data_IF_829497206066
#
_entry.id   IF_829497206066
#
_cell.length_a   1.000
_cell.length_b   1.000
_cell.length_c   1.000
_cell.angle_alpha   90.00
_cell.angle_beta   90.00
_cell.angle_gamma   90.00
#
_symmetry.space_group_name_H-M   'P 1'
#
loop_
_entity.id
_entity.type
_entity.pdbx_description
1 polymer ?
#
# COMPACT_ATOMS: atom_id res chain seq x y z
N UNK A 1 -20.79 -5.13 15.93
CA UNK A 1 -20.77 -5.03 15.21
C UNK A 1 -20.06 -4.02 14.63
N UNK A 2 -18.92 -3.43 14.25
CA UNK A 2 -18.70 -2.41 14.01
C UNK A 2 -19.09 -2.07 12.18
N UNK A 3 -20.18 -1.66 12.22
CA UNK A 3 -21.10 -1.15 10.53
C UNK A 3 -20.01 -0.94 9.32
N UNK A 4 -19.54 -1.54 8.60
CA UNK A 4 -18.76 -1.80 7.90
C UNK A 4 -19.02 -0.32 6.52
N UNK A 5 -18.45 0.35 6.85
CA UNK A 5 -19.11 1.30 6.09
C UNK A 5 -18.58 1.31 4.50
N UNK A 6 -19.07 1.14 3.25
CA UNK A 6 -19.31 0.56 2.24
C UNK A 6 -19.92 1.94 1.39
N UNK A 7 -19.31 2.33 -0.08
CA UNK A 7 -19.96 3.20 -0.77
C UNK A 7 -19.95 2.42 -2.03
N UNK A 8 -21.22 2.59 -2.96
CA UNK A 8 -20.69 2.16 -4.23
C UNK A 8 -19.90 2.49 -5.12
N UNK A 9 -19.02 1.69 -5.48
CA UNK A 9 -18.05 1.77 -6.25
C UNK A 9 -17.90 2.62 -7.62
N UNK A 10 -19.60 2.55 -8.32
CA UNK A 10 -19.44 3.20 -9.47
C UNK A 10 -20.08 4.69 -9.15
N UNK A 11 -20.04 5.50 -7.82
CA UNK A 11 -20.29 6.69 -7.43
C UNK A 11 -18.70 6.92 -6.87
N UNK A 12 -18.23 6.47 -6.32
CA UNK A 12 -16.86 6.73 -6.29
C UNK A 12 -15.91 7.25 -7.13
N UNK A 13 -15.98 6.25 -8.18
CA UNK A 13 -14.94 6.37 -9.47
C UNK A 13 -15.53 7.40 -9.76
N UNK A 14 -17.08 7.91 -10.32
CA UNK A 14 -17.12 9.27 -10.65
C UNK A 14 -16.51 10.54 -9.52
N UNK A 15 -16.56 10.31 -8.61
CA UNK A 15 -16.32 11.21 -7.32
C UNK A 15 -15.01 11.56 -7.71
N UNK A 16 -14.31 10.02 -7.69
CA UNK A 16 -12.93 10.67 -7.97
C UNK A 16 -12.23 10.63 -9.28
N UNK A 17 -13.21 10.44 -10.24
CA UNK A 17 -12.67 11.17 -11.37
C UNK A 17 -12.84 12.82 -11.39
N UNK A 18 -14.00 13.21 -11.62
CA UNK A 18 -14.14 14.66 -10.82
C UNK A 18 -13.03 15.11 -10.07
N UNK A 19 -12.60 14.76 -8.89
CA UNK A 19 -11.83 14.97 -7.87
C UNK A 19 -10.15 14.89 -8.52
N UNK A 20 -9.73 14.29 -9.39
CA UNK A 20 -8.72 13.92 -10.61
C UNK A 20 -8.27 15.59 -10.89
N UNK A 21 -9.32 16.05 -11.98
CA UNK A 21 -8.92 16.99 -12.63
C UNK A 21 -8.85 17.93 -12.00
N UNK A 22 -9.28 18.72 -10.31
CA UNK A 22 -8.99 18.86 -9.33
C UNK A 22 -7.61 19.06 -8.86
N UNK A 23 -7.35 17.85 -8.45
CA UNK A 23 -6.08 17.36 -8.07
C UNK A 23 -4.73 17.94 -8.71
N UNK A 24 -4.84 17.99 -10.23
CA UNK A 24 -4.37 18.13 -10.78
C UNK A 24 -3.10 19.80 -11.18
N UNK A 25 -3.87 21.13 -9.99
CA UNK A 25 -3.09 22.41 -9.56
C UNK A 25 -2.01 22.28 -9.16
N UNK A 26 -1.63 21.37 -7.80
CA UNK A 26 -0.55 21.21 -7.05
C UNK A 26 0.80 20.63 -8.01
N UNK A 27 1.39 21.18 -8.35
CA UNK A 27 2.16 20.19 -9.64
C UNK A 27 3.27 18.85 -9.71
N UNK A 28 2.52 18.31 -8.41
CA UNK A 28 3.15 16.86 -8.01
C UNK A 28 2.53 15.56 -8.86
N UNK A 29 1.65 16.11 -10.16
CA UNK A 29 1.24 15.28 -10.83
C UNK A 29 1.92 15.51 -12.73
N UNK A 30 2.79 16.54 -12.36
CA UNK A 30 2.75 16.91 -13.75
C UNK A 30 4.11 15.57 -14.35
N UNK A 31 5.26 15.08 -13.34
CA UNK A 31 5.67 13.40 -13.24
C UNK A 31 4.74 12.22 -13.83
N UNK A 32 3.84 12.45 -13.14
CA UNK A 32 2.38 11.34 -13.48
C UNK A 32 1.54 11.20 -14.55
N UNK A 33 2.04 12.38 -15.82
CA UNK A 33 1.12 12.33 -16.88
C UNK A 33 2.36 11.91 -18.68
N UNK A 34 2.90 11.47 -18.14
CA UNK A 34 4.33 10.63 -19.23
C UNK A 34 4.46 9.01 -19.05
N UNK A 35 4.10 8.93 -17.68
CA UNK A 35 4.20 6.78 -17.59
C UNK A 35 3.40 5.98 -18.04
N UNK A 36 3.70 5.22 -18.89
CA UNK A 36 2.45 3.86 -19.00
C UNK A 36 2.11 3.62 -17.75
N UNK A 37 2.27 4.13 -16.27
CA UNK A 37 1.73 3.86 -15.23
C UNK A 37 0.29 4.82 -14.54
N UNK A 38 0.05 5.36 -15.48
CA UNK A 38 -1.17 6.89 -15.34
C UNK A 38 -2.77 5.80 -14.70
N UNK A 39 -2.57 4.48 -15.19
CA UNK A 39 -3.89 4.34 -14.17
C UNK A 39 -3.38 3.47 -12.86
N UNK A 40 -2.73 2.90 -12.77
CA UNK A 40 -2.39 2.44 -11.54
C UNK A 40 -1.78 3.08 -10.56
N UNK A 41 -1.47 4.63 -10.87
CA UNK A 41 -1.35 5.97 -9.84
C UNK A 41 -2.78 6.40 -9.69
N UNK A 42 -3.53 6.52 -10.81
CA UNK A 42 -4.98 6.76 -10.15
C UNK A 42 -5.89 5.94 -9.00
N UNK A 43 -5.94 4.63 -9.39
CA UNK A 43 -5.35 3.78 -9.04
C UNK A 43 -5.25 3.89 -7.04
N UNK A 44 -3.96 3.68 -7.11
CA UNK A 44 -3.56 4.14 -6.15
C UNK A 44 -4.14 5.68 -5.48
N UNK A 45 -4.35 6.12 -5.88
CA UNK A 45 -5.04 7.66 -5.32
C UNK A 45 -6.61 7.14 -4.74
N UNK A 46 -7.18 7.30 -5.96
CA UNK A 46 -8.78 6.81 -5.08
C UNK A 46 -8.38 5.67 -3.53
N UNK A 47 -7.67 4.86 -3.96
CA UNK A 47 -7.43 3.53 -2.98
C UNK A 47 -7.08 4.63 -1.17
N UNK A 48 -6.23 5.38 -1.96
CA UNK A 48 -5.74 6.44 -0.21
C UNK A 48 -6.67 7.21 0.20
N UNK A 49 -7.72 7.69 -0.78
CA UNK A 49 -8.95 8.45 -0.41
C UNK A 49 -9.74 7.87 -0.04
N UNK A 50 -10.03 6.47 -0.25
CA UNK A 50 -11.31 5.36 0.52
C UNK A 50 -10.86 5.55 1.61
N UNK A 51 -9.21 4.91 1.40
CA UNK A 51 -8.75 4.79 2.84
C UNK A 51 -9.14 5.46 3.89
N UNK A 52 -8.90 6.81 3.65
CA UNK A 52 -8.97 8.59 4.49
C UNK A 52 -10.43 8.35 4.96
N UNK A 53 -11.35 7.87 4.07
CA UNK A 53 -12.90 7.84 4.52
C UNK A 53 -13.44 6.80 5.23
N UNK A 54 -12.52 5.34 5.43
CA UNK A 54 -12.61 4.59 6.18
C UNK A 54 -13.44 3.47 5.36
N UNK A 55 -13.60 3.44 3.86
CA UNK A 55 -14.45 2.47 3.55
C UNK A 55 -13.25 1.31 3.11
N UNK A 56 -12.52 0.97 3.64
CA UNK A 56 -12.02 0.10 3.79
C UNK A 56 -11.80 -1.19 2.69
N UNK A 57 -12.76 -1.76 2.66
CA UNK A 57 -12.98 -2.66 1.40
C UNK A 57 -12.79 -2.06 0.31
N UNK A 58 -13.68 -1.08 -0.44
CA UNK A 58 -13.18 0.13 -1.80
C UNK A 58 -12.03 0.30 -2.14
N UNK A 59 -11.32 0.61 -0.60
CA UNK A 59 -9.15 0.55 -0.95
C UNK A 59 -8.42 -0.69 -1.06
N UNK A 60 -9.29 -1.85 -0.82
CA UNK A 60 -8.59 -3.02 -1.23
C UNK A 60 -9.02 -3.39 -3.14
N UNK A 61 -10.07 -2.96 -2.99
CA UNK A 61 -11.13 -2.98 -4.46
C UNK A 61 -10.02 -1.96 -5.06
N UNK A 62 -9.69 -0.60 -5.08
CA UNK A 62 -9.07 -0.21 -6.19
C UNK A 62 -7.25 -0.61 -6.06
N UNK A 63 -6.99 -0.92 -5.01
CA UNK A 63 -5.81 -1.11 -4.84
C UNK A 63 -5.36 -2.46 -5.61
N UNK A 64 -6.18 -3.63 -5.51
CA UNK A 64 -6.32 -5.12 -6.12
C UNK A 64 -6.23 -4.43 -7.74
N UNK A 65 -7.06 -4.04 -8.39
CA UNK A 65 -7.56 -3.40 -10.06
C UNK A 65 -5.50 -2.39 -9.91
N UNK A 66 -5.56 -1.49 -9.03
CA UNK A 66 -3.95 -1.23 -9.12
C UNK A 66 -2.66 -1.61 -9.85
N UNK A 67 -2.87 -3.16 -8.75
CA UNK A 67 -1.83 -4.53 -9.11
C UNK A 67 -1.77 -5.20 -9.54
N UNK A 68 -3.41 -5.59 -10.64
CA UNK A 68 -3.54 -5.62 -11.91
C UNK A 68 -3.16 -5.38 -13.31
N UNK A 69 -2.88 -3.84 -12.91
CA UNK A 69 -2.24 -3.26 -14.21
C UNK A 69 -1.10 -3.48 -14.18
N UNK A 70 -0.55 -3.89 -15.33
CA UNK A 70 0.64 -4.32 -15.88
C UNK A 70 1.65 -2.70 -15.58
N UNK A 71 2.12 -2.50 -14.84
CA UNK A 71 3.02 -1.27 -14.90
C UNK A 71 4.48 -2.33 -14.29
N UNK A 72 5.64 -1.97 -15.46
CA UNK A 72 6.64 -2.40 -14.54
C UNK A 72 7.79 -1.23 -13.61
N UNK A 73 6.97 -0.53 -12.64
CA UNK A 73 7.73 0.08 -11.66
C UNK A 73 7.32 -1.18 -9.91
N UNK A 74 8.46 -1.20 -10.21
CA UNK A 74 8.31 -2.09 -8.64
C UNK A 74 8.02 -1.43 -7.17
N UNK A 75 8.00 -0.14 -7.40
CA UNK A 75 7.80 1.10 -6.40
C UNK A 75 6.64 1.17 -6.32
N UNK A 76 5.90 1.17 -7.32
CA UNK A 76 4.62 1.46 -7.15
C UNK A 76 3.61 -0.01 -6.62
N UNK A 77 4.43 -0.67 -7.63
CA UNK A 77 3.53 -1.90 -6.82
C UNK A 77 3.59 -2.20 -5.61
N UNK A 78 4.98 -2.26 -4.96
CA UNK A 78 4.96 -2.51 -3.92
C UNK A 78 4.60 -1.55 -2.55
N UNK A 79 4.05 0.21 -3.09
CA UNK A 79 3.45 0.79 -2.57
C UNK A 79 1.99 0.63 -2.36
N UNK A 80 1.47 0.21 -3.40
CA UNK A 80 -0.23 -0.79 -3.66
C UNK A 80 -0.37 -1.84 -3.05
N UNK A 81 0.62 -2.69 -2.81
CA UNK A 81 0.40 -3.96 -1.60
C UNK A 81 0.59 -3.57 -0.52
N UNK A 82 1.87 -2.71 -0.12
CA UNK A 82 1.64 -1.90 1.39
C UNK A 82 0.57 -1.42 1.79
N UNK A 83 -0.31 -0.34 0.87
CA UNK A 83 -1.86 0.24 1.29
C UNK A 83 -2.32 -0.72 1.30
N UNK A 84 -2.93 -1.99 0.99
CA UNK A 84 -3.39 -3.09 0.16
C UNK A 84 -3.68 -3.66 2.04
N UNK A 85 -2.39 -3.98 2.33
CA UNK A 85 -1.86 -4.50 3.59
C UNK A 85 -2.77 -4.19 4.87
N UNK A 86 -2.61 -2.67 4.94
CA UNK A 86 -3.06 -1.78 6.42
C UNK A 86 -5.02 -1.62 5.90
N UNK A 87 -5.00 -2.02 4.84
CA UNK A 87 -6.63 -2.24 4.21
C UNK A 87 -7.52 -2.99 5.25
N UNK A 88 -6.70 -4.19 4.73
CA UNK A 88 -6.64 -5.48 5.06
C UNK A 88 -6.83 -5.90 6.34
N UNK A 89 -4.97 -5.11 7.38
CA UNK A 89 -5.42 -4.97 8.69
C UNK A 89 -5.98 -4.54 9.56
N UNK A 90 -6.94 -3.53 8.66
CA UNK A 90 -8.07 -2.29 9.42
C UNK A 90 -8.94 -3.50 9.75
N UNK A 91 -9.80 -4.20 8.67
CA UNK A 91 -10.85 -4.84 8.50
C UNK A 91 -10.49 -6.38 9.46
N UNK A 92 -9.26 -6.83 9.89
CA UNK A 92 -8.75 -7.33 11.06
C UNK A 92 -8.44 -8.82 10.39
N UNK A 93 -8.26 -8.67 8.97
CA UNK A 93 -7.60 -9.28 8.14
C UNK A 93 -5.81 -9.98 8.25
N UNK A 94 -5.52 -10.36 9.00
CA UNK A 94 -4.12 -9.92 9.57
C UNK A 94 -3.04 -10.91 8.12
N UNK A 95 -3.86 -12.26 8.10
CA UNK A 95 -3.15 -13.11 7.32
C UNK A 95 -2.96 -12.63 6.12
N UNK A 96 -3.97 -11.72 5.50
CA UNK A 96 -3.93 -11.25 4.03
C UNK A 96 -2.78 -10.31 3.94
N UNK A 97 -2.85 -9.21 5.06
CA UNK A 97 -1.87 -8.23 5.54
C UNK A 97 -0.74 -8.76 5.43
N UNK A 98 -0.06 -9.34 6.20
CA UNK A 98 1.02 -10.58 6.05
C UNK A 98 1.55 -10.99 4.84
N UNK A 99 0.75 -10.92 4.19
CA UNK A 99 0.96 -11.91 2.70
C UNK A 99 1.20 -10.96 1.53
N UNK A 100 0.71 -9.21 1.76
CA UNK A 100 0.57 -8.13 1.27
C UNK A 100 2.29 -7.58 1.57
N UNK A 101 2.61 -7.43 3.16
CA UNK A 101 3.74 -7.14 3.24
C UNK A 101 4.83 -7.54 2.72
N UNK A 102 4.57 -9.02 2.64
CA UNK A 102 5.31 -10.08 2.04
C UNK A 102 5.83 -9.74 0.66
N UNK A 103 4.89 -9.20 0.17
CA UNK A 103 4.88 -9.18 -1.30
C UNK A 103 5.91 -7.53 -1.70
N UNK A 104 5.57 -6.84 -0.87
CA UNK A 104 5.68 -5.43 -0.86
C UNK A 104 7.56 -5.45 -0.57
N UNK A 105 7.59 -6.54 0.29
CA UNK A 105 9.27 -6.20 0.40
C UNK A 105 9.72 -7.28 -0.53
N UNK A 106 9.47 -8.31 -1.10
CA UNK A 106 10.14 -8.86 -2.09
C UNK A 106 10.47 -7.93 -3.55
N UNK A 107 9.02 -7.35 -3.44
CA UNK A 107 9.65 -6.03 -4.88
C UNK A 107 10.01 -4.79 -4.22
N UNK A 108 10.10 -4.45 -3.21
CA UNK A 108 11.08 -3.02 -2.54
C UNK A 108 11.98 -3.30 -1.52
N UNK A 109 12.83 -4.18 -1.25
CA UNK A 109 13.56 -4.43 -0.14
C UNK A 109 14.16 -3.92 0.40
N UNK A 110 14.34 -2.14 0.01
CA UNK A 110 14.54 -1.05 1.20
C UNK A 110 13.49 -0.61 1.72
N UNK A 111 12.32 -0.98 1.53
CA UNK A 111 10.73 -0.68 1.73
C UNK A 111 10.28 -0.73 3.29
N UNK A 112 11.31 -0.19 4.33
CA UNK A 112 11.13 -0.11 5.92
C UNK A 112 9.87 -0.22 6.44
N UNK A 113 8.68 0.71 6.16
CA UNK A 113 7.37 0.16 6.54
C UNK A 113 6.61 -0.59 6.24
N UNK A 114 6.89 -1.85 5.27
CA UNK A 114 6.93 -2.79 4.75
C UNK A 114 6.77 -3.88 5.98
N UNK A 115 7.93 -3.90 6.59
CA UNK A 115 8.70 -4.82 7.55
C UNK A 115 8.05 -4.62 8.49
N UNK A 116 7.82 -3.34 8.94
CA UNK A 116 6.89 -2.90 10.15
C UNK A 116 5.47 -3.61 10.03
N UNK A 117 4.96 -3.58 9.11
CA UNK A 117 3.76 -4.11 8.93
C UNK A 117 3.77 -5.44 8.68
N UNK A 118 4.38 -6.45 8.71
CA UNK A 118 4.77 -7.12 8.61
C UNK A 118 4.85 -7.80 10.02
N UNK A 119 5.75 -7.25 10.93
CA UNK A 119 5.84 -7.99 12.02
C UNK A 119 4.65 -7.07 13.14
N UNK A 120 3.72 -6.10 12.55
CA UNK A 120 2.84 -5.98 13.17
C UNK A 120 1.69 -7.22 13.15
N UNK A 121 1.37 -7.46 11.68
CA UNK A 121 0.08 -8.53 11.48
C UNK A 121 0.89 -10.17 11.87
N UNK A 122 2.09 -9.89 12.46
CA UNK A 122 2.31 -11.46 13.07
C UNK A 122 2.37 -11.22 14.62
N UNK A 123 2.13 -10.06 15.37
CA UNK A 123 2.11 -9.86 16.61
C UNK A 123 0.12 -10.13 16.52
N UNK A 124 -0.37 -9.74 15.78
CA UNK A 124 -1.54 -9.57 16.05
C UNK A 124 -2.00 -10.94 15.73
N UNK A 125 -1.77 -11.62 14.64
CA UNK A 125 -1.58 -13.50 14.22
C UNK A 125 -0.80 -14.24 15.97
N UNK A 126 -0.36 -13.64 17.10
CA UNK A 126 0.41 -14.33 17.57
C UNK A 126 1.33 -15.05 17.47
N UNK A 127 1.82 -14.59 16.32
CA UNK A 127 3.36 -15.27 15.97
C UNK A 127 4.10 -14.75 16.33
N UNK A 128 4.97 -14.61 17.49
CA UNK A 128 6.02 -13.66 18.25
C UNK A 128 7.25 -14.30 17.21
N UNK A 129 7.56 -15.10 17.22
CA UNK A 129 8.95 -15.76 16.89
C UNK A 129 9.31 -15.13 15.18
N UNK A 130 8.02 -14.94 13.83
CA UNK A 130 8.51 -14.51 12.87
C UNK A 130 8.29 -12.69 12.93
N UNK A 131 7.65 -12.35 14.26
CA UNK A 131 7.48 -10.77 14.22
C UNK A 131 8.86 -10.31 14.62
N UNK A 132 9.70 -11.33 15.24
CA UNK A 132 10.89 -11.24 15.92
C UNK A 132 11.66 -10.72 14.41
N UNK A 133 11.92 -11.85 13.32
CA UNK A 133 12.46 -12.05 12.52
C UNK A 133 12.03 -11.05 11.30
N UNK A 134 10.64 -10.23 11.20
CA UNK A 134 10.13 -9.29 10.59
C UNK A 134 11.42 -7.75 11.33
N UNK A 135 11.03 -7.78 12.46
CA UNK A 135 11.72 -6.43 12.89
C UNK A 135 13.67 -6.56 12.69
N UNK A 136 14.12 -7.88 12.69
CA UNK A 136 15.38 -8.21 12.47
C UNK A 136 16.19 -7.38 11.09
N UNK A 137 15.29 -8.27 10.45
CA UNK A 137 15.08 -8.03 8.73
C UNK A 137 15.13 -6.39 8.43
N UNK A 138 14.32 -6.07 8.95
CA UNK A 138 13.76 -4.61 8.92
C UNK A 138 15.08 -3.63 9.78
N UNK A 139 15.72 -4.24 10.56
CA UNK A 139 16.31 -3.38 11.16
C UNK A 139 18.12 -3.40 10.64
N UNK A 140 18.21 -4.88 9.66
CA UNK A 140 19.55 -4.65 8.67
C UNK A 140 19.41 -3.89 7.57
N UNK A 141 18.07 -3.95 7.14
CA UNK A 141 17.75 -3.06 6.22
C UNK A 141 18.21 -0.72 6.34
N UNK A 142 17.65 -0.57 7.45
CA UNK A 142 17.84 0.23 8.05
C UNK A 142 19.24 0.64 9.04
N UNK A 143 19.76 -0.27 9.09
CA UNK A 143 21.51 -0.21 9.31
C UNK A 143 22.60 -0.24 8.43
N UNK A 144 22.53 -1.39 7.31
CA UNK A 144 22.95 -1.94 6.26
C UNK A 144 22.98 -0.51 5.42
N UNK A 145 21.92 0.62 5.50
CA UNK A 145 22.67 1.88 4.52
C UNK A 145 23.29 2.81 4.92
N UNK A 146 23.73 2.44 6.37
CA UNK A 146 24.45 3.74 6.76
C UNK A 146 25.77 3.09 7.03
N UNK A 147 26.02 1.66 6.71
CA UNK A 147 27.70 1.14 6.44
C UNK A 147 28.24 0.98 4.82
N UNK A 148 27.53 1.43 4.41
CA UNK A 148 27.98 1.46 2.61
C UNK A 148 28.28 2.91 2.88
N UNK A 149 28.77 3.84 3.55
CA UNK A 149 29.36 5.23 3.58
C UNK A 149 30.34 5.35 4.64
N UNK A 150 30.85 4.41 4.87
CA UNK A 150 32.00 4.61 5.45
C UNK A 150 33.12 3.39 5.02
N UNK A 151 33.61 3.67 3.89
CA UNK A 151 34.97 3.02 3.56
C UNK A 151 35.31 3.66 2.07
#
# INVERSE_FOLDING_TARGET
>A
MHEVKEARIGELKEDYSRKGTRYGRNGKTHWMRRKRGGKSIRLLLWGNEAFKKGYFLNAIHFYTEGIKVDCNDKELKAKLYYNRAISHFKLGNYQDSLSDAEAATKLQPSFLKAFVRGAIACIELKKFEEAITWCDKGLAVSFGKSSVLIS
#
